data_IF_154282631301
#
_entry.id   IF_154282631301
#
_cell.length_a   1.000
_cell.length_b   1.000
_cell.length_c   1.000
_cell.angle_alpha   90.00
_cell.angle_beta   90.00
_cell.angle_gamma   90.00
#
_symmetry.space_group_name_H-M   'P 1'
#
loop_
_entity.id
_entity.type
_entity.pdbx_description
1 polymer ?
#
# COMPACT_ATOMS: atom_id res chain seq x y z
N UNK A 1 89.86 -19.55 -28.59
CA UNK A 1 90.15 -19.57 -26.85
C UNK A 1 88.50 -19.77 -26.29
N UNK A 2 88.01 -20.69 -25.58
CA UNK A 2 87.72 -20.83 -24.44
C UNK A 2 87.05 -19.72 -23.76
N UNK A 3 85.20 -19.83 -23.30
CA UNK A 3 84.64 -20.94 -23.03
C UNK A 3 83.16 -20.39 -22.56
N UNK A 4 82.12 -21.36 -22.12
CA UNK A 4 81.49 -21.23 -21.07
C UNK A 4 79.81 -20.74 -21.52
N UNK A 5 79.20 -21.84 -22.14
CA UNK A 5 77.28 -22.20 -21.76
C UNK A 5 76.97 -21.07 -20.60
N UNK A 6 76.08 -20.55 -20.43
CA UNK A 6 74.67 -20.93 -19.45
C UNK A 6 73.71 -20.19 -20.24
N UNK A 7 72.29 -21.25 -20.30
CA UNK A 7 71.08 -21.18 -20.75
C UNK A 7 70.78 -20.37 -19.71
N UNK A 8 69.90 -19.70 -19.77
CA UNK A 8 68.63 -19.61 -18.88
C UNK A 8 67.51 -19.22 -19.26
N UNK A 9 65.85 -19.79 -19.21
CA UNK A 9 64.68 -19.30 -20.44
C UNK A 9 64.47 -18.30 -19.30
N UNK A 10 63.90 -16.93 -20.13
CA UNK A 10 62.80 -16.08 -19.81
C UNK A 10 61.73 -16.03 -20.73
N UNK A 11 60.71 -16.33 -19.97
CA UNK A 11 59.25 -16.63 -21.10
C UNK A 11 59.13 -14.69 -20.89
N UNK A 12 58.66 -14.59 -22.69
CA UNK A 12 57.86 -13.28 -22.97
C UNK A 12 56.99 -13.03 -22.94
N UNK A 13 56.02 -13.15 -21.65
CA UNK A 13 54.85 -12.50 -21.25
C UNK A 13 54.24 -11.63 -22.29
N UNK A 14 53.06 -11.77 -23.08
CA UNK A 14 52.71 -10.79 -24.32
C UNK A 14 51.60 -10.00 -22.90
N UNK A 15 52.06 -8.68 -22.72
CA UNK A 15 51.72 -7.60 -22.19
C UNK A 15 50.32 -6.65 -23.12
N UNK A 16 48.88 -7.25 -23.01
CA UNK A 16 47.88 -6.40 -23.36
C UNK A 16 47.69 -5.18 -22.95
N UNK A 17 48.04 -4.01 -23.00
CA UNK A 17 47.95 -2.78 -22.47
C UNK A 17 46.15 -2.65 -22.87
N UNK A 18 45.14 -2.70 -21.89
CA UNK A 18 44.35 -2.73 -21.96
C UNK A 18 44.36 -1.08 -21.48
N UNK A 19 44.11 0.03 -21.51
CA UNK A 19 43.96 1.18 -21.14
C UNK A 19 42.23 1.27 -20.70
N UNK A 20 42.49 1.00 -19.31
CA UNK A 20 41.12 1.36 -18.37
C UNK A 20 40.68 2.81 -18.08
N UNK A 21 39.46 3.37 -19.35
CA UNK A 21 39.28 4.39 -18.74
C UNK A 21 38.35 4.09 -17.63
N UNK A 22 39.08 5.09 -16.48
CA UNK A 22 38.04 5.07 -15.34
C UNK A 22 36.53 6.04 -15.88
N UNK A 23 35.53 5.64 -15.85
CA UNK A 23 34.52 6.24 -15.84
C UNK A 23 34.28 6.74 -14.70
N UNK A 24 34.16 8.24 -14.33
CA UNK A 24 33.66 8.71 -13.22
C UNK A 24 32.01 7.99 -12.76
N UNK A 25 32.30 6.78 -11.20
CA UNK A 25 31.25 6.04 -10.82
C UNK A 25 30.24 6.81 -10.28
N UNK A 26 29.64 7.78 -10.94
CA UNK A 26 28.15 8.48 -10.59
C UNK A 26 27.89 7.86 -9.08
N UNK A 27 28.26 8.11 -8.12
CA UNK A 27 27.39 7.37 -7.32
C UNK A 27 25.73 7.58 -7.49
N UNK A 28 25.04 6.95 -8.54
CA UNK A 28 23.53 7.83 -8.55
C UNK A 28 23.05 6.47 -6.91
N UNK A 29 23.11 7.45 -5.80
CA UNK A 29 22.23 6.88 -4.80
C UNK A 29 20.54 6.42 -5.87
N UNK A 30 20.46 5.07 -5.75
CA UNK A 30 18.73 4.27 -6.20
C UNK A 30 18.10 5.57 -5.42
N UNK A 31 17.52 6.37 -6.33
CA UNK A 31 16.15 7.14 -6.02
C UNK A 31 15.17 6.07 -5.64
N UNK A 32 14.93 6.29 -4.01
CA UNK A 32 13.99 5.22 -3.36
C UNK A 32 12.36 5.83 -3.69
N UNK A 33 12.17 4.62 -4.73
CA UNK A 33 10.42 4.97 -5.61
C UNK A 33 9.61 4.57 -4.28
N UNK A 34 9.61 5.36 -3.39
CA UNK A 34 8.65 5.11 -2.54
C UNK A 34 7.10 5.52 -3.32
N UNK A 35 5.92 5.22 -3.15
CA UNK A 35 5.18 5.64 -3.24
C UNK A 35 4.39 5.88 -2.26
N UNK A 36 3.45 7.17 -2.39
CA UNK A 36 2.47 7.52 -1.54
C UNK A 36 3.06 9.12 -1.22
N UNK A 37 2.12 10.55 -0.85
CA UNK A 37 2.75 11.43 -0.68
C UNK A 37 2.22 11.35 0.47
N UNK A 38 3.21 12.04 1.06
CA UNK A 38 3.42 12.29 2.63
C UNK A 38 3.15 13.59 3.38
N UNK A 39 2.01 13.33 4.28
CA UNK A 39 1.71 15.15 4.44
C UNK A 39 1.98 15.06 5.98
N UNK A 40 2.10 16.03 6.82
CA UNK A 40 1.69 15.90 8.43
C UNK A 40 0.23 15.69 8.62
N UNK A 41 -0.43 15.07 9.33
CA UNK A 41 -1.53 15.54 10.10
C UNK A 41 -1.66 16.39 11.21
N UNK A 42 -2.05 17.51 10.70
CA UNK A 42 -1.65 18.32 11.85
C UNK A 42 -2.96 18.43 12.71
N UNK A 43 -4.00 17.60 12.98
CA UNK A 43 -5.09 17.73 13.85
C UNK A 43 -5.84 15.80 14.22
N UNK A 44 -6.75 16.36 15.01
CA UNK A 44 -6.67 15.16 15.70
C UNK A 44 -7.48 14.36 14.45
N UNK A 45 -7.34 12.92 14.64
CA UNK A 45 -7.84 11.84 14.17
C UNK A 45 -9.09 11.03 14.43
N UNK A 46 -10.62 10.94 13.43
CA UNK A 46 -11.23 10.70 13.98
C UNK A 46 -11.37 9.24 14.60
N UNK A 47 -11.30 8.61 15.80
CA UNK A 47 -10.84 6.89 16.03
C UNK A 47 -12.20 6.55 15.55
N UNK A 48 -13.69 7.03 15.61
CA UNK A 48 -14.87 6.85 15.20
C UNK A 48 -15.16 5.91 13.93
N UNK A 49 -13.63 6.53 12.91
CA UNK A 49 -14.00 6.62 11.44
C UNK A 49 -13.08 5.66 10.97
N UNK A 50 -12.58 4.76 11.77
CA UNK A 50 -11.50 3.92 11.50
C UNK A 50 -11.86 2.09 11.39
N UNK A 51 -11.49 1.64 10.46
CA UNK A 51 -11.46 0.46 10.02
C UNK A 51 -10.36 -0.35 10.91
N UNK A 52 -9.88 -0.21 10.98
CA UNK A 52 -8.35 -0.63 12.10
C UNK A 52 -7.41 0.64 12.51
N UNK A 53 -7.41 0.27 13.93
CA UNK A 53 -5.85 0.79 14.96
C UNK A 53 -4.81 -0.09 15.13
N UNK A 54 -3.96 -0.65 14.46
CA UNK A 54 -3.12 -1.84 14.84
C UNK A 54 -1.63 -1.18 14.83
N UNK A 55 -0.98 -1.90 15.72
CA UNK A 55 0.79 -1.44 15.79
C UNK A 55 1.26 -2.71 15.73
N UNK A 56 2.57 -2.79 14.90
CA UNK A 56 3.40 -3.63 14.49
C UNK A 56 4.57 -4.07 14.97
N UNK A 57 5.46 -4.61 15.23
CA UNK A 57 5.06 -6.45 15.06
C UNK A 57 4.03 -6.66 16.44
N UNK A 58 3.49 -7.98 15.85
CA UNK A 58 2.49 -8.52 16.68
C UNK A 58 0.57 -7.74 16.47
N UNK A 59 1.04 -7.64 15.18
CA UNK A 59 -0.90 -6.99 15.13
C UNK A 59 -2.12 -7.42 15.65
N UNK A 60 -2.05 -8.82 15.63
CA UNK A 60 -3.35 -9.89 15.86
C UNK A 60 -3.01 -9.92 17.26
N UNK A 61 -2.14 -9.62 18.05
CA UNK A 61 -2.18 -9.74 19.42
C UNK A 61 -2.05 -11.16 19.63
N UNK A 62 -1.53 -12.48 19.16
CA UNK A 62 -0.76 -13.03 19.23
C UNK A 62 0.66 -13.39 18.59
N UNK A 63 1.79 -14.33 18.58
CA UNK A 63 3.29 -14.09 18.04
C UNK A 63 2.61 -15.48 17.33
N UNK A 64 2.59 -15.64 16.16
CA UNK A 64 2.61 -16.57 15.19
C UNK A 64 4.22 -16.86 14.75
N UNK A 65 4.78 -18.16 14.92
CA UNK A 65 5.86 -19.14 14.65
C UNK A 65 6.34 -18.80 13.16
N UNK A 66 5.27 -18.94 12.46
CA UNK A 66 5.74 -18.23 10.93
C UNK A 66 6.26 -17.00 10.95
N UNK A 67 6.65 -16.43 11.88
CA UNK A 67 7.12 -14.62 11.64
C UNK A 67 6.37 -13.59 10.44
N UNK A 68 6.16 -14.24 9.19
CA UNK A 68 5.90 -13.03 8.29
C UNK A 68 4.50 -12.87 8.54
N UNK A 69 3.40 -13.33 9.57
CA UNK A 69 2.38 -12.70 9.69
C UNK A 69 1.79 -12.16 10.80
N UNK A 70 3.06 -11.52 11.62
CA UNK A 70 3.13 -11.27 12.85
C UNK A 70 3.02 -9.41 12.02
N UNK A 71 3.49 -9.92 10.65
CA UNK A 71 3.64 -7.64 9.83
C UNK A 71 2.73 -7.83 9.01
N UNK A 72 1.60 -8.45 9.22
CA UNK A 72 0.59 -8.16 7.91
C UNK A 72 -0.08 -7.78 8.26
N UNK A 73 -0.98 -7.32 7.50
CA UNK A 73 -2.28 -6.86 8.09
C UNK A 73 -3.36 -6.50 6.45
N UNK A 74 -4.56 -7.10 6.52
CA UNK A 74 -5.51 -7.41 5.39
C UNK A 74 -6.51 -6.45 5.70
N UNK A 75 -7.16 -5.47 4.88
CA UNK A 75 -8.24 -4.18 5.22
C UNK A 75 -8.86 -4.33 3.57
N UNK A 76 -10.05 -3.78 3.84
CA UNK A 76 -11.04 -3.43 2.88
C UNK A 76 -10.66 -2.16 2.27
N UNK A 77 -10.77 -1.58 0.88
CA UNK A 77 -10.46 -0.71 -0.06
C UNK A 77 -11.26 -0.58 -1.24
N UNK A 78 -11.28 0.39 -1.97
CA UNK A 78 -11.37 0.81 -3.43
C UNK A 78 -10.25 1.38 -3.94
N UNK A 79 -10.21 0.72 -5.35
CA UNK A 79 -8.98 1.33 -6.41
C UNK A 79 -9.28 2.52 -6.02
N UNK A 80 -7.77 3.81 -6.44
CA UNK A 80 -7.87 4.78 -6.43
C UNK A 80 -8.25 5.63 -5.15
N UNK A 81 -8.71 5.02 -4.16
CA UNK A 81 -8.72 5.64 -2.43
C UNK A 81 -7.97 5.09 -1.30
N UNK A 82 -7.69 6.03 -0.95
CA UNK A 82 -7.17 5.42 0.49
C UNK A 82 -5.98 6.01 1.23
N UNK A 83 -5.92 6.02 2.40
CA UNK A 83 -4.55 6.87 3.34
C UNK A 83 -4.93 6.19 4.46
N UNK A 84 -3.42 6.17 5.03
CA UNK A 84 -2.89 5.71 6.54
C UNK A 84 -2.83 6.81 7.43
N UNK A 85 -2.87 6.58 8.58
CA UNK A 85 -1.93 7.19 9.40
C UNK A 85 -1.07 6.67 10.47
N UNK A 86 0.44 7.17 10.34
CA UNK A 86 1.25 6.45 10.47
C UNK A 86 2.03 7.06 11.83
N UNK A 87 2.33 6.47 12.85
CA UNK A 87 2.85 6.94 14.23
C UNK A 87 4.04 5.92 13.88
N UNK A 88 5.82 6.11 14.15
CA UNK A 88 6.39 5.53 14.45
C UNK A 88 6.73 5.67 16.17
N UNK A 89 7.09 5.17 16.74
CA UNK A 89 7.57 5.27 17.78
C UNK A 89 8.89 5.83 18.59
N UNK A 90 8.75 6.19 19.34
CA UNK A 90 10.63 7.08 20.06
C UNK A 90 11.52 6.09 19.91
N UNK A 91 12.61 6.52 19.20
CA UNK A 91 13.66 6.13 19.12
C UNK A 91 13.62 4.63 18.18
N UNK A 92 12.59 4.43 17.37
CA UNK A 92 12.76 3.88 15.98
C UNK A 92 13.07 4.74 15.23
N UNK A 93 14.62 4.17 14.60
CA UNK A 93 15.17 5.28 13.59
C UNK A 93 14.79 4.43 11.86
N UNK A 94 14.49 3.31 11.72
CA UNK A 94 13.48 3.06 10.55
C UNK A 94 12.92 1.65 10.51
N UNK A 95 12.09 2.01 9.36
CA UNK A 95 11.12 0.53 8.93
C UNK A 95 10.99 1.07 7.79
N UNK A 96 10.08 -0.40 7.11
CA UNK A 96 9.61 -0.58 5.54
C UNK A 96 8.13 -1.11 5.97
N UNK A 97 7.58 0.25 4.72
CA UNK A 97 5.95 -0.31 5.07
C UNK A 97 5.81 -0.54 3.55
N UNK A 98 4.97 -1.55 3.47
CA UNK A 98 4.53 -2.10 1.94
C UNK A 98 3.12 -1.73 1.76
N UNK A 99 2.15 -1.53 0.90
CA UNK A 99 0.91 -1.24 0.46
C UNK A 99 0.86 -2.61 -0.96
N UNK A 100 -0.14 -3.44 -0.94
CA UNK A 100 -0.05 -4.46 -1.91
C UNK A 100 1.24 -5.02 -3.00
N UNK A 101 2.35 -4.79 -1.67
CA UNK A 101 3.64 -5.37 -2.49
C UNK A 101 4.62 -4.24 -2.92
N UNK A 102 4.30 -2.81 -2.63
CA UNK A 102 5.07 -2.04 -2.88
C UNK A 102 4.91 -0.90 -1.62
N UNK A 103 6.43 -0.66 -1.78
CA UNK A 103 6.90 0.22 -0.63
C UNK A 103 6.96 1.29 -0.63
N UNK A 104 5.95 1.89 0.55
CA UNK A 104 5.63 3.37 1.02
C UNK A 104 6.63 4.21 1.71
N UNK A 105 6.39 5.34 1.36
CA UNK A 105 8.04 6.34 1.82
C UNK A 105 7.29 6.48 3.48
N UNK A 106 7.74 6.55 4.50
CA UNK A 106 7.18 6.74 5.86
C UNK A 106 8.56 7.08 6.27
N UNK A 107 9.80 7.61 5.64
CA UNK A 107 10.78 8.27 6.16
C UNK A 107 10.46 9.53 7.41
N UNK A 108 9.90 10.42 6.81
CA UNK A 108 9.66 11.74 7.34
C UNK A 108 8.77 10.58 9.08
N UNK A 109 7.77 9.98 8.60
CA UNK A 109 7.33 9.66 10.12
C UNK A 109 8.48 9.03 11.46
N UNK A 110 8.95 8.39 10.72
CA UNK A 110 9.95 7.66 11.64
C UNK A 110 11.05 8.72 12.36
N UNK A 111 11.62 10.13 11.37
CA UNK A 111 12.59 11.03 11.89
C UNK A 111 11.78 11.90 12.67
N UNK A 112 10.44 11.64 12.88
CA UNK A 112 10.16 12.52 13.83
C UNK A 112 9.01 11.40 14.99
N UNK A 113 9.76 10.89 15.48
CA UNK A 113 8.99 9.83 15.97
C UNK A 113 7.94 11.03 16.80
N UNK A 114 6.49 9.79 17.60
CA UNK A 114 5.38 10.30 17.90
C UNK A 114 4.69 11.16 17.66
N UNK A 115 4.80 11.30 16.29
CA UNK A 115 4.11 12.24 15.38
C UNK A 115 3.31 11.88 14.10
N UNK A 116 2.22 11.91 14.11
CA UNK A 116 1.52 11.04 13.15
C UNK A 116 1.11 11.76 11.85
N UNK A 117 1.86 10.82 10.92
CA UNK A 117 1.44 11.24 9.66
C UNK A 117 0.31 10.83 8.57
N UNK A 118 -0.37 11.60 7.74
CA UNK A 118 -1.00 11.28 7.05
C UNK A 118 -0.72 10.68 5.09
N UNK A 119 -0.95 9.82 5.26
CA UNK A 119 0.32 8.64 3.95
C UNK A 119 -0.76 8.57 2.77
N UNK A 120 -0.92 8.74 1.51
CA UNK A 120 -1.62 8.79 0.33
C UNK A 120 -1.38 7.40 0.00
N UNK A 121 -2.58 6.54 0.02
CA UNK A 121 -2.14 5.25 -0.33
C UNK A 121 -3.21 4.99 -1.99
N UNK A 122 -3.92 5.89 -2.33
CA UNK A 122 -4.86 5.73 -3.30
C UNK A 122 -4.60 4.70 -4.50
N UNK A 123 -3.18 5.29 -5.00
CA UNK A 123 -2.62 4.87 -6.09
C UNK A 123 -2.15 3.03 -6.19
N UNK A 124 -1.97 2.87 -4.95
CA UNK A 124 -1.41 1.44 -4.42
C UNK A 124 -2.92 0.51 -3.65
N UNK A 125 -3.99 1.04 -3.73
CA UNK A 125 -5.36 0.14 -3.83
C UNK A 125 -6.21 -0.28 -4.54
N UNK A 126 -6.15 -1.39 -4.27
CA UNK A 126 -7.22 -2.40 -5.56
C UNK A 126 -8.84 -2.61 -4.22
N UNK A 127 -9.92 -2.78 -5.71
CA UNK A 127 -11.28 -3.04 -4.62
C UNK A 127 -11.00 -4.38 -3.76
N UNK A 128 -12.01 -4.52 -2.66
CA UNK A 128 -12.11 -5.34 -1.72
C UNK A 128 -10.78 -5.50 -0.91
N UNK A 129 -9.56 -6.49 -1.29
CA UNK A 129 -8.78 -6.93 -0.12
C UNK A 129 -7.58 -6.11 -0.52
N UNK A 130 -6.76 -5.11 0.10
CA UNK A 130 -5.85 -4.92 0.84
C UNK A 130 -4.84 -5.54 1.26
N UNK A 131 -3.26 -5.28 1.07
CA UNK A 131 -2.55 -5.73 2.29
C UNK A 131 -1.37 -4.62 3.20
N UNK A 132 -1.48 -4.79 3.88
CA UNK A 132 -0.17 -4.12 4.53
C UNK A 132 1.14 -4.75 5.25
N UNK A 133 1.99 -4.71 4.85
CA UNK A 133 3.68 -5.36 5.04
C UNK A 133 4.51 -4.44 6.31
N UNK A 134 4.62 -4.82 7.13
CA UNK A 134 5.92 -4.16 8.09
C UNK A 134 6.82 -4.50 8.07
N UNK A 135 8.09 -4.42 7.76
CA UNK A 135 9.49 -5.01 8.14
C UNK A 135 10.65 -4.15 8.57
N UNK A 136 11.82 -4.95 8.97
CA UNK A 136 12.87 -4.20 8.79
C UNK A 136 12.81 -3.23 9.73
N UNK A 137 12.25 -3.37 11.10
CA UNK A 137 12.54 -2.66 12.53
C UNK A 137 13.83 -2.14 13.06
N UNK A 138 13.97 -0.91 12.96
CA UNK A 138 15.82 -0.65 13.71
C UNK A 138 15.62 0.35 14.34
N UNK A 139 15.61 0.65 16.18
CA UNK A 139 16.19 -1.00 16.48
C UNK A 139 14.96 -2.09 16.24
N UNK A 140 15.16 -3.56 16.43
CA UNK A 140 14.12 -4.67 16.23
C UNK A 140 12.99 -4.43 17.08
N UNK A 141 13.18 -3.55 18.50
CA UNK A 141 12.08 -3.45 19.72
C UNK A 141 11.20 -2.33 19.68
N UNK A 142 11.54 -1.18 18.35
CA UNK A 142 10.81 -0.26 17.71
C UNK A 142 9.12 -1.36 17.38
N UNK A 143 8.36 0.08 16.97
CA UNK A 143 6.93 -0.34 16.59
C UNK A 143 6.47 0.98 15.85
N UNK A 144 5.38 0.37 15.24
CA UNK A 144 4.92 1.04 14.17
C UNK A 144 3.18 1.09 14.63
N UNK A 145 2.52 2.48 14.88
CA UNK A 145 1.05 2.49 14.98
C UNK A 145 0.36 2.56 13.20
N UNK A 146 -0.48 2.09 12.89
CA UNK A 146 -1.40 2.51 11.87
C UNK A 146 -2.58 2.22 11.86
N UNK A 147 -3.05 3.29 11.53
CA UNK A 147 -4.59 3.62 12.04
C UNK A 147 -5.15 3.90 10.30
N UNK A 148 -6.27 2.66 10.44
CA UNK A 148 -6.98 2.56 8.53
C UNK A 148 -8.20 3.39 8.85
N UNK A 149 -8.46 4.29 7.83
CA UNK A 149 -10.10 4.82 7.72
C UNK A 149 -10.87 3.59 7.00
N UNK A 150 -11.97 3.65 7.36
CA UNK A 150 -13.35 2.76 6.49
C UNK A 150 -12.47 3.52 4.86
N UNK A 151 -13.08 2.92 3.72
CA UNK A 151 -13.16 3.66 2.17
C UNK A 151 -14.28 4.32 2.19
N UNK A 152 -14.60 4.97 1.27
CA UNK A 152 -15.32 5.78 0.95
C UNK A 152 -16.52 5.22 -0.24
N UNK A 153 -17.74 5.56 -0.15
CA UNK A 153 -18.35 5.08 -1.66
C UNK A 153 -18.82 6.35 -1.67
N UNK A 154 -18.63 6.51 -3.51
CA UNK A 154 -19.16 7.85 -4.11
C UNK A 154 -19.84 7.40 -5.22
N UNK A 155 -20.87 8.51 -5.26
CA UNK A 155 -21.62 8.31 -5.84
C UNK A 155 -21.30 8.34 -7.62
N UNK A 156 -22.20 7.77 -8.32
CA UNK A 156 -22.08 7.63 -9.76
C UNK A 156 -22.85 6.83 -10.57
N UNK A 157 -22.23 6.24 -11.45
CA UNK A 157 -23.17 5.45 -12.37
C UNK A 157 -22.93 3.96 -12.92
N UNK A 158 -23.67 2.89 -13.37
CA UNK A 158 -23.83 1.94 -13.90
C UNK A 158 -22.75 1.68 -14.78
N UNK A 159 -22.42 2.39 -15.53
CA UNK A 159 -21.54 2.42 -17.00
C UNK A 159 -19.98 2.84 -16.09
N UNK A 160 -19.95 3.83 -15.12
CA UNK A 160 -18.40 4.22 -14.63
C UNK A 160 -17.83 2.63 -13.80
N UNK A 161 -18.54 1.43 -13.49
CA UNK A 161 -18.09 0.42 -13.16
C UNK A 161 -18.26 -0.91 -13.99
N UNK A 162 -18.64 -0.93 -15.56
CA UNK A 162 -18.76 -1.66 -16.12
C UNK A 162 -20.23 -2.58 -15.87
N UNK A 163 -21.03 -1.77 -15.18
CA UNK A 163 -22.74 -2.55 -14.55
C UNK A 163 -22.93 -2.35 -16.02
N UNK A 164 -24.34 -3.05 -16.43
CA UNK A 164 -24.98 -3.06 -17.39
C UNK A 164 -26.79 -2.17 -16.70
N UNK A 165 -26.77 -1.23 -17.44
CA UNK A 165 -27.71 -0.20 -16.87
C UNK A 165 -28.77 -0.44 -17.13
N UNK A 166 -29.68 -1.65 -17.78
CA UNK A 166 -30.37 -2.63 -18.18
C UNK A 166 -31.15 -3.73 -17.19
N UNK A 167 -29.76 -4.09 -16.35
CA UNK A 167 -30.09 -4.85 -14.95
C UNK A 167 -30.68 -3.96 -14.09
N UNK A 168 -30.06 -2.86 -13.76
CA UNK A 168 -30.51 -2.03 -12.57
C UNK A 168 -32.19 -1.22 -13.06
N UNK A 169 -32.47 -1.02 -14.26
CA UNK A 169 -33.73 -0.65 -14.90
C UNK A 169 -34.64 -2.15 -14.46
N UNK A 170 -34.53 -3.24 -15.09
CA UNK A 170 -34.82 -4.91 -14.41
C UNK A 170 -35.49 -4.91 -13.21
N UNK A 171 -34.14 -4.76 -12.24
CA UNK A 171 -34.60 -4.69 -11.02
C UNK A 171 -35.58 -3.45 -10.29
N UNK A 172 -35.88 -2.22 -11.06
CA UNK A 172 -36.69 -1.04 -11.11
C UNK A 172 -38.40 -2.00 -11.45
N UNK A 173 -38.23 -2.41 -12.53
CA UNK A 173 -39.02 -2.85 -13.29
C UNK A 173 -40.31 -4.19 -12.12
N UNK A 174 -39.36 -4.92 -11.46
CA UNK A 174 -39.80 -6.11 -11.12
C UNK A 174 -40.48 -5.32 -9.60
N UNK A 175 -39.90 -4.63 -8.79
CA UNK A 175 -39.86 -3.94 -7.73
C UNK A 175 -41.20 -2.94 -7.63
N UNK A 176 -41.11 -1.99 -8.58
CA UNK A 176 -42.28 -1.47 -9.06
C UNK A 176 -44.05 -2.45 -8.78
N UNK A 177 -43.34 -3.52 -9.76
CA UNK A 177 -44.68 -4.31 -10.08
C UNK A 177 -44.89 -5.00 -9.14
N UNK A 178 -44.14 -5.46 -7.69
CA UNK A 178 -44.22 -6.35 -6.63
C UNK A 178 -45.44 -5.06 -5.69
N UNK A 179 -44.29 -3.53 -5.86
CA UNK A 179 -45.51 -2.35 -4.87
C UNK A 179 -46.68 -2.33 -5.26
N UNK A 180 -47.24 -2.77 -6.81
CA UNK A 180 -48.04 -2.34 -7.24
C UNK A 180 -49.08 -3.49 -7.20
N UNK A 181 -48.46 -4.67 -6.88
CA UNK A 181 -49.66 -5.93 -6.41
C UNK A 181 -49.56 -6.21 -4.79
N UNK A 182 -49.43 -5.03 -4.05
CA UNK A 182 -49.32 -5.22 -2.53
C UNK A 182 -48.23 -5.33 -1.40
N UNK A 183 -47.13 -5.34 -2.50
CA UNK A 183 -45.89 -5.22 -1.98
C UNK A 183 -45.82 -3.69 -1.16
N UNK A 184 -45.51 -2.89 0.09
CA UNK A 184 -46.04 -1.56 1.01
C UNK A 184 -44.58 -0.93 0.54
N UNK A 185 -43.50 -1.58 0.78
CA UNK A 185 -42.38 -0.30 0.05
C UNK A 185 -41.16 -1.17 0.52
N UNK A 186 -39.93 -0.81 -0.32
CA UNK A 186 -38.49 -1.13 -0.74
C UNK A 186 -37.71 -0.01 -0.75
N UNK A 187 -36.40 -0.27 0.27
CA UNK A 187 -34.76 0.60 -0.34
C UNK A 187 -33.92 -0.15 -1.03
N UNK A 188 -33.31 0.21 -1.68
CA UNK A 188 -32.64 -0.49 -2.52
C UNK A 188 -31.26 0.11 -2.84
N UNK A 189 -30.02 -0.11 -2.04
CA UNK A 189 -28.64 0.25 -2.37
C UNK A 189 -27.51 -0.24 -3.16
N UNK A 190 -27.23 0.09 -4.75
CA UNK A 190 -26.34 -0.66 -4.88
C UNK A 190 -24.81 -0.36 -5.11
N UNK A 191 -23.35 -1.21 -4.59
CA UNK A 191 -22.69 -0.34 -4.11
C UNK A 191 -21.38 -1.39 -5.17
N UNK A 192 -20.62 -1.16 -6.40
CA UNK A 192 -19.58 -1.97 -6.83
C UNK A 192 -18.82 -0.98 -6.77
N UNK A 193 -17.27 -1.52 -6.66
CA UNK A 193 -16.08 -1.02 -6.42
C UNK A 193 -16.11 0.82 -6.07
N UNK A 194 -16.53 0.69 -5.04
CA UNK A 194 -16.69 1.78 -4.25
C UNK A 194 -17.47 2.96 -4.65
N UNK A 195 -18.44 2.79 -5.85
CA UNK A 195 -19.57 3.46 -6.37
C UNK A 195 -20.57 3.27 -6.13
N UNK A 196 -21.66 4.11 -5.35
CA UNK A 196 -22.94 3.66 -5.40
C UNK A 196 -23.62 4.21 -6.80
N UNK A 197 -24.55 2.92 -7.66
CA UNK A 197 -24.94 2.96 -9.12
C UNK A 197 -26.37 3.55 -8.34
N UNK A 198 -27.02 2.95 -7.86
CA UNK A 198 -28.19 2.87 -7.39
C UNK A 198 -28.44 3.30 -5.61
N UNK A 199 -29.53 4.16 -5.50
CA UNK A 199 -29.96 4.28 -4.35
C UNK A 199 -31.52 4.83 -4.80
N UNK A 200 -32.72 4.07 -4.13
CA UNK A 200 -33.69 4.44 -4.44
C UNK A 200 -34.87 3.89 -3.71
N UNK A 201 -35.66 4.17 -3.62
CA UNK A 201 -36.71 4.09 -2.56
C UNK A 201 -37.97 3.47 -3.52
N UNK A 202 -39.17 2.99 -3.00
CA UNK A 202 -40.65 2.30 -4.04
C UNK A 202 -41.69 2.32 -2.75
N UNK A 203 -42.29 1.97 -3.36
CA UNK A 203 -43.62 2.46 -2.48
C UNK A 203 -44.36 3.20 -1.49
N UNK A 204 -44.56 3.54 -0.72
CA UNK A 204 -44.42 4.91 0.71
C UNK A 204 -43.70 4.29 1.49
N UNK A 205 -42.68 5.30 1.40
CA UNK A 205 -41.74 5.66 2.42
C UNK A 205 -42.02 6.68 3.61
#
# INVERSE_FOLDING_TARGET
>A
MISKKRLCSIAMALTFMSSMVVAPTIKTSASKIGYGNVTISNGSINESGLQANITFPDCLNYVDDTLIVNNMYTFKGYKGQGKLYITCTDGLESVRVFVNGKEVDVSAACSNNGTTYEVDISSLTVNDRNTIQVTNFVPETGKVNIKIPYPVVLEGSAEVVGMNQNTLDLIDTLINNDVKNGFTSAQLAVIKDGVMVKNSAYGTV
#
